data_IF_707867691797
#
_entry.id   IF_707867691797
#
_cell.length_a   1.000
_cell.length_b   1.000
_cell.length_c   1.000
_cell.angle_alpha   90.00
_cell.angle_beta   90.00
_cell.angle_gamma   90.00
#
_symmetry.space_group_name_H-M   'P 1'
#
loop_
_entity.id
_entity.type
_entity.pdbx_description
1 polymer ?
#
# COMPACT_ATOMS: atom_id res chain seq x y z
N UNK A 1 5.68 -24.39 9.45
CA UNK A 1 4.79 -23.61 9.39
C UNK A 1 5.23 -22.46 10.13
N UNK A 2 4.98 -21.68 9.19
CA UNK A 2 5.18 -20.29 10.49
C UNK A 2 4.15 -20.15 11.69
N UNK A 3 4.15 -19.71 13.09
CA UNK A 3 3.48 -19.78 13.70
C UNK A 3 2.26 -18.63 14.01
N UNK A 4 1.75 -18.79 12.98
CA UNK A 4 0.63 -17.86 12.40
C UNK A 4 -0.67 -18.03 13.05
N UNK A 5 -0.55 -17.69 14.67
CA UNK A 5 -1.58 -17.69 15.70
C UNK A 5 -2.81 -16.53 15.32
N UNK A 6 -2.83 -16.10 14.56
CA UNK A 6 -4.02 -14.82 14.70
C UNK A 6 -5.16 -15.23 13.84
N UNK A 7 -6.52 -15.59 14.70
CA UNK A 7 -7.38 -15.48 13.82
C UNK A 7 -7.91 -14.45 13.18
N UNK A 8 -8.42 -13.95 12.40
CA UNK A 8 -8.65 -12.64 11.49
C UNK A 8 -10.62 -12.81 11.51
N UNK A 9 -11.07 -11.90 12.23
CA UNK A 9 -12.36 -11.74 12.38
C UNK A 9 -12.85 -10.88 10.96
N UNK A 10 -13.79 -10.99 10.19
CA UNK A 10 -13.62 -10.45 8.84
C UNK A 10 -15.33 -9.52 9.21
N UNK A 11 -15.06 -7.74 8.33
CA UNK A 11 -15.87 -7.04 8.60
C UNK A 11 -16.69 -6.24 7.80
N UNK A 12 -16.22 -6.76 6.37
CA UNK A 12 -16.72 -6.36 5.34
C UNK A 12 -17.06 -7.57 4.49
N UNK A 13 -17.76 -7.72 3.50
CA UNK A 13 -17.36 -8.11 2.51
C UNK A 13 -16.54 -7.89 1.23
N UNK A 14 -15.90 -9.12 0.71
CA UNK A 14 -14.41 -8.83 -0.37
C UNK A 14 -14.81 -7.26 -1.03
N UNK A 15 -14.40 -6.82 -1.34
CA UNK A 15 -13.56 -5.39 -2.25
C UNK A 15 -12.65 -6.02 -3.04
N UNK A 16 -13.05 -6.38 -4.88
CA UNK A 16 -12.35 -6.37 -5.29
C UNK A 16 -11.94 -5.28 -6.26
N UNK A 17 -10.44 -5.36 -6.52
CA UNK A 17 -9.54 -4.36 -6.82
C UNK A 17 -9.10 -4.56 -8.23
N UNK A 18 -8.33 -3.36 -8.77
CA UNK A 18 -8.48 -3.88 -10.66
C UNK A 18 -7.54 -4.55 -11.16
N UNK A 19 -6.80 -4.97 -10.11
CA UNK A 19 -5.55 -6.42 -10.40
C UNK A 19 -6.00 -7.80 -9.93
N UNK A 20 -7.58 -7.49 -9.31
CA UNK A 20 -8.21 -9.12 -9.46
C UNK A 20 -7.65 -9.41 -7.62
N UNK A 21 -7.24 -8.66 -7.10
CA UNK A 21 -7.02 -8.90 -5.69
C UNK A 21 -8.59 -8.78 -4.88
N UNK A 22 -8.61 -9.69 -3.70
CA UNK A 22 -10.14 -9.29 -3.18
C UNK A 22 -9.36 -8.97 -1.69
N UNK A 23 -9.44 -7.64 -1.14
CA UNK A 23 -9.49 -6.58 -0.15
C UNK A 23 -10.77 -7.10 1.39
N UNK A 24 -10.49 -6.98 2.43
CA UNK A 24 -11.76 -7.24 3.35
C UNK A 24 -10.80 -6.48 4.61
N UNK A 25 -11.67 -5.97 5.04
CA UNK A 25 -11.21 -5.28 6.28
C UNK A 25 -11.50 -6.37 7.11
N UNK A 26 -10.52 -6.25 8.20
CA UNK A 26 -10.87 -7.60 9.07
C UNK A 26 -9.97 -6.86 11.01
N UNK A 27 -10.22 -7.61 11.78
CA UNK A 27 -9.70 -7.27 12.89
C UNK A 27 -9.33 -8.74 13.69
N UNK A 28 -8.12 -8.57 14.23
CA UNK A 28 -7.79 -9.79 14.77
C UNK A 28 -8.45 -9.95 16.07
N UNK A 29 -8.60 -11.31 16.44
CA UNK A 29 -9.26 -11.87 17.23
C UNK A 29 -8.62 -11.53 18.88
N UNK A 30 -9.35 -11.17 19.96
CA UNK A 30 -8.48 -10.57 21.12
C UNK A 30 -7.60 -9.31 21.09
N UNK A 31 -8.09 -8.84 19.91
CA UNK A 31 -6.72 -6.95 19.44
C UNK A 31 -8.29 -6.24 19.18
N UNK A 32 -9.24 -6.00 20.16
CA UNK A 32 -9.89 -5.05 19.76
C UNK A 32 -9.75 -3.96 18.99
N UNK A 33 -10.58 -2.69 18.31
CA UNK A 33 -10.28 -1.67 17.78
C UNK A 33 -8.70 -1.30 16.75
N UNK A 34 -8.56 -2.45 16.67
CA UNK A 34 -7.62 -2.07 15.33
C UNK A 34 -8.25 -3.45 14.34
N UNK A 35 -8.00 -2.58 13.00
CA UNK A 35 -8.42 -2.53 12.03
C UNK A 35 -7.27 -2.74 11.17
N UNK A 36 -7.65 -3.67 9.94
CA UNK A 36 -6.36 -4.58 9.18
C UNK A 36 -7.42 -4.78 7.64
N UNK A 37 -6.30 -4.25 6.37
CA UNK A 37 -6.73 -4.86 5.31
C UNK A 37 -5.82 -6.35 4.92
N UNK A 38 -7.11 -7.09 4.94
CA UNK A 38 -6.37 -8.32 4.29
C UNK A 38 -6.71 -8.35 2.62
N UNK A 39 -5.29 -8.47 2.14
CA UNK A 39 -5.59 -8.86 0.87
C UNK A 39 -4.94 -9.64 0.57
N UNK A 40 -5.63 -10.83 -0.43
CA UNK A 40 -5.84 -12.13 -1.15
C UNK A 40 -5.88 -12.23 -2.14
N UNK A 41 -4.85 -13.07 -2.87
CA UNK A 41 -4.39 -12.33 -4.74
C UNK A 41 -3.54 -13.55 -5.11
N UNK A 42 -3.68 -14.17 -6.20
CA UNK A 42 -2.63 -15.22 -6.46
C UNK A 42 -1.31 -14.93 -6.39
N UNK A 43 -0.33 -16.21 -5.97
CA UNK A 43 1.15 -16.24 -5.15
C UNK A 43 2.14 -15.61 -6.49
N UNK A 44 2.09 -15.33 -7.54
CA UNK A 44 3.14 -14.38 -8.30
C UNK A 44 3.19 -13.28 -7.98
N UNK A 45 2.33 -12.15 -8.43
CA UNK A 45 2.13 -11.09 -8.16
C UNK A 45 2.53 -10.63 -6.49
N UNK A 46 2.38 -11.44 -5.46
CA UNK A 46 2.84 -11.19 -3.93
C UNK A 46 4.22 -11.29 -3.79
N UNK A 47 4.79 -12.05 -4.48
CA UNK A 47 6.21 -11.90 -3.86
C UNK A 47 6.94 -10.62 -4.53
N UNK A 48 6.83 -10.21 -5.61
CA UNK A 48 7.41 -8.88 -6.25
C UNK A 48 6.30 -7.50 -5.17
N UNK A 49 5.78 -7.96 -4.82
CA UNK A 49 5.17 -6.33 -3.95
C UNK A 49 5.60 -6.86 -2.57
N UNK A 50 5.68 -7.76 -2.43
CA UNK A 50 6.54 -8.13 -0.79
C UNK A 50 8.41 -7.80 -0.77
N UNK A 51 8.32 -8.01 -2.02
CA UNK A 51 10.03 -7.75 -2.32
C UNK A 51 10.27 -6.19 -2.57
N UNK A 52 9.57 -5.73 -3.57
CA UNK A 52 9.32 -3.86 -3.95
C UNK A 52 9.08 -3.38 -2.57
N UNK A 53 8.07 -4.16 -1.94
CA UNK A 53 7.68 -3.24 -0.77
C UNK A 53 8.70 -3.08 0.37
N UNK A 54 9.86 -4.52 0.95
CA UNK A 54 10.84 -4.25 1.79
C UNK A 54 11.77 -3.18 1.19
N UNK A 55 12.05 -3.19 -0.11
CA UNK A 55 13.05 -2.43 -1.00
C UNK A 55 12.29 -1.19 -0.43
N UNK A 56 11.33 -0.59 -0.74
CA UNK A 56 11.08 0.66 -0.61
C UNK A 56 10.68 1.24 0.56
N UNK A 57 10.27 0.29 1.87
CA UNK A 57 10.03 0.46 3.09
C UNK A 57 11.36 1.06 3.65
N UNK A 58 12.50 0.30 3.31
CA UNK A 58 13.80 1.14 4.11
C UNK A 58 13.80 2.67 4.41
N UNK A 59 13.55 2.91 2.78
CA UNK A 59 13.60 4.47 2.48
C UNK A 59 12.97 5.37 2.44
N UNK A 60 11.62 4.84 2.78
CA UNK A 60 10.30 5.65 2.76
C UNK A 60 9.99 5.57 4.42
N UNK A 61 10.05 4.75 5.30
CA UNK A 61 10.32 4.83 6.68
C UNK A 61 10.40 5.93 7.32
N UNK A 62 11.30 6.77 7.43
CA UNK A 62 11.32 8.46 7.04
C UNK A 62 10.15 9.35 6.89
N UNK A 63 9.52 8.99 6.08
CA UNK A 63 8.24 9.93 5.51
C UNK A 63 6.67 9.69 5.36
N UNK A 64 7.20 8.02 6.09
CA UNK A 64 5.57 7.36 6.73
C UNK A 64 4.53 7.12 5.00
N UNK A 65 5.93 7.02 3.70
CA UNK A 65 4.46 7.69 2.64
C UNK A 65 4.27 6.35 1.75
N UNK A 66 4.49 4.95 2.13
CA UNK A 66 3.66 3.69 1.94
C UNK A 66 2.82 2.81 2.85
N UNK A 67 1.98 2.37 2.31
CA UNK A 67 0.83 1.44 2.96
C UNK A 67 2.09 0.43 3.65
N UNK A 68 1.74 0.27 5.39
CA UNK A 68 2.40 -0.77 5.84
C UNK A 68 1.74 -2.25 5.32
N UNK A 69 2.90 -3.12 5.33
CA UNK A 69 2.53 -4.52 5.08
C UNK A 69 3.66 -5.30 6.25
N UNK A 70 2.37 -5.73 6.99
CA UNK A 70 2.90 -6.43 8.74
C UNK A 70 3.30 -7.71 8.33
N UNK A 71 2.89 -8.71 7.60
CA UNK A 71 2.69 -10.00 7.23
C UNK A 71 2.23 -9.95 5.48
N UNK A 72 3.76 -11.07 5.14
CA UNK A 72 3.13 -11.68 3.92
C UNK A 72 2.79 -13.08 4.14
N UNK A 73 1.61 -13.99 3.69
CA UNK A 73 1.53 -15.06 3.60
C UNK A 73 1.48 -15.97 2.43
N UNK A 74 1.87 -16.83 2.25
CA UNK A 74 2.22 -17.51 0.39
C UNK A 74 1.76 -18.94 0.96
N UNK A 75 0.48 -19.19 -0.11
CA UNK A 75 0.27 -20.87 0.54
C UNK A 75 0.54 -21.15 -1.37
N UNK A 76 -0.07 -22.46 -1.57
CA UNK A 76 0.37 -23.03 -2.80
C UNK A 76 -0.51 -22.20 -3.52
N UNK A 77 -1.65 -21.80 -3.67
CA UNK A 77 -2.16 -21.32 -4.76
C UNK A 77 -2.69 -19.98 -4.32
N UNK A 78 -2.54 -19.27 -3.36
CA UNK A 78 -2.59 -18.15 -2.99
C UNK A 78 -1.35 -17.24 -1.90
N UNK A 79 -1.31 -15.87 -2.08
CA UNK A 79 -0.90 -15.43 -1.12
C UNK A 79 -1.77 -14.01 -0.17
N UNK A 80 -1.72 -13.76 0.90
CA UNK A 80 -2.29 -13.20 1.68
C UNK A 80 -1.51 -12.17 2.48
N UNK A 81 -1.63 -11.07 2.16
CA UNK A 81 -1.42 -9.84 2.77
C UNK A 81 -1.65 -9.07 3.91
N UNK A 82 -1.47 -8.40 5.25
CA UNK A 82 -2.21 -8.27 6.23
C UNK A 82 -1.18 -6.14 6.40
N UNK A 83 -2.18 -5.50 5.49
CA UNK A 83 -2.01 -4.39 5.40
C UNK A 83 -2.40 -3.47 6.47
N UNK A 84 -2.02 -2.14 6.33
CA UNK A 84 -2.63 -1.15 7.75
C UNK A 84 -3.93 -0.58 6.74
N UNK A 85 -4.77 -0.41 8.14
CA UNK A 85 -5.74 0.62 7.28
C UNK A 85 -6.20 1.59 7.51
N UNK A 86 -6.33 2.53 6.94
CA UNK A 86 -6.43 3.79 6.73
C UNK A 86 -8.23 4.62 6.51
N UNK A 87 -8.41 5.87 5.82
CA UNK A 87 -9.51 6.11 6.36
C UNK A 87 -10.23 6.02 4.69
N UNK A 88 -9.33 4.96 4.00
CA UNK A 88 -9.90 5.06 2.32
C UNK A 88 -8.80 5.47 1.71
N UNK A 89 -9.54 5.07 0.37
CA UNK A 89 -8.56 5.56 -1.04
C UNK A 89 -8.51 7.35 -1.44
N UNK A 90 -8.30 7.78 -2.01
CA UNK A 90 -8.15 9.03 -2.86
C UNK A 90 -9.23 8.91 -3.70
N UNK A 91 -9.82 8.17 -4.54
CA UNK A 91 -11.23 7.72 -5.27
C UNK A 91 -11.98 7.56 -4.66
N UNK A 92 -12.64 7.42 -3.03
CA UNK A 92 -13.50 7.18 -2.31
C UNK A 92 -13.47 8.77 -1.63
N UNK A 93 -12.13 9.41 -1.38
CA UNK A 93 -12.13 10.46 -0.83
C UNK A 93 -13.11 11.60 -1.96
N UNK A 94 -12.68 11.18 -3.29
CA UNK A 94 -13.09 12.49 -4.53
C UNK A 94 -14.47 11.87 -4.64
N UNK A 95 -15.15 10.56 -4.41
CA UNK A 95 -16.45 10.11 -4.66
C UNK A 95 -17.12 10.62 -3.43
N UNK A 96 -16.78 10.82 -2.19
CA UNK A 96 -17.59 11.76 -0.95
C UNK A 96 -17.79 13.10 -1.57
N UNK A 97 -16.85 13.89 -1.87
CA UNK A 97 -16.98 15.14 -2.36
C UNK A 97 -18.23 15.27 -3.49
N UNK A 98 -18.14 14.39 -4.36
CA UNK A 98 -19.26 14.92 -5.65
C UNK A 98 -20.46 14.26 -5.02
N UNK A 99 -20.71 13.36 -3.62
CA UNK A 99 -22.11 13.33 -2.95
C UNK A 99 -22.56 13.82 -2.60
N UNK A 100 -21.91 14.92 -1.65
CA UNK A 100 -21.64 15.55 -0.47
C UNK A 100 -21.21 17.03 -0.42
N UNK A 101 -22.13 17.95 -0.67
CA UNK A 101 -21.52 19.33 -0.49
C UNK A 101 -20.62 20.03 0.07
N UNK A 102 -19.35 18.93 0.33
CA UNK A 102 -18.59 18.71 1.42
C UNK A 102 -17.28 19.58 0.62
N UNK A 103 -16.51 20.32 0.24
CA UNK A 103 -15.35 20.38 -0.81
C UNK A 103 -14.10 20.47 0.12
N UNK A 104 -13.33 19.30 0.02
CA UNK A 104 -11.97 19.25 0.43
C UNK A 104 -11.21 20.95 -0.31
N UNK A 105 -11.06 21.83 1.16
CA UNK A 105 -10.17 23.38 0.63
C UNK A 105 -9.01 22.90 0.06
N UNK A 106 -9.05 23.62 -1.19
CA UNK A 106 -7.62 24.01 -2.33
C UNK A 106 -6.21 23.89 -0.84
N UNK A 107 -6.26 24.24 0.09
CA UNK A 107 -5.01 23.97 0.88
C UNK A 107 -4.99 22.39 1.52
N UNK A 108 -6.08 21.58 1.38
CA UNK A 108 -5.90 20.13 1.52
C UNK A 108 -5.51 19.20 0.26
N UNK A 109 -6.57 19.89 -0.79
CA UNK A 109 -5.76 19.22 -2.08
C UNK A 109 -4.32 19.87 -2.20
N UNK A 110 -3.14 20.45 -2.16
CA UNK A 110 -2.61 21.03 -2.00
C UNK A 110 -1.20 19.97 -1.30
N UNK A 111 -1.69 20.03 0.35
CA UNK A 111 -0.76 19.24 0.49
C UNK A 111 -0.93 17.70 0.05
N UNK A 112 -2.18 17.23 -0.20
CA UNK A 112 -2.54 15.98 -0.90
C UNK A 112 -0.77 16.01 -2.26
N UNK A 113 -1.15 17.15 -2.45
CA UNK A 113 -0.25 16.79 -4.19
C UNK A 113 1.37 17.00 -3.49
N UNK A 114 1.64 17.61 -3.01
CA UNK A 114 2.83 17.84 -2.29
C UNK A 114 3.62 16.59 -1.09
N UNK A 115 2.80 15.82 -0.54
CA UNK A 115 2.94 14.80 0.05
C UNK A 115 3.28 13.86 -0.97
N UNK A 116 2.29 13.55 -2.46
CA UNK A 116 2.77 12.92 -3.26
C UNK A 116 4.17 13.03 -4.12
N UNK A 117 4.64 14.40 -3.95
CA UNK A 117 5.59 14.37 -4.87
C UNK A 117 6.58 14.43 -3.93
N UNK A 118 6.81 14.31 -2.47
CA UNK A 118 8.00 13.76 -2.29
C UNK A 118 7.58 12.04 -2.04
N UNK A 119 7.04 11.84 -2.05
CA UNK A 119 6.73 9.95 -2.23
C UNK A 119 7.22 9.80 -3.47
N UNK A 120 6.98 10.55 -4.64
CA UNK A 120 7.29 10.34 -6.20
C UNK A 120 9.00 10.49 -6.39
N UNK A 121 9.00 11.30 -5.92
CA UNK A 121 10.52 11.81 -5.32
C UNK A 121 11.80 10.60 -5.11
N UNK A 122 11.15 10.40 -3.55
CA UNK A 122 12.12 9.22 -2.96
C UNK A 122 12.19 8.16 -3.88
N UNK A 123 10.97 7.25 -4.24
CA UNK A 123 11.35 6.07 -5.11
C UNK A 123 11.51 6.38 -6.23
N UNK A 124 11.41 7.53 -7.13
CA UNK A 124 12.35 7.81 -8.01
C UNK A 124 13.74 7.83 -8.10
N UNK A 125 14.77 8.54 -6.68
CA UNK A 125 15.79 8.09 -6.42
C UNK A 125 16.45 6.82 -5.95
N UNK A 126 15.41 6.12 -5.57
CA UNK A 126 15.84 4.61 -5.91
C UNK A 126 15.44 3.78 -6.94
N UNK A 127 15.33 4.46 -8.37
CA UNK A 127 14.98 3.66 -9.40
C UNK A 127 13.93 3.51 -9.48
N UNK A 128 13.05 3.45 -8.73
CA UNK A 128 11.49 2.55 -8.83
C UNK A 128 10.45 3.24 -9.63
N UNK A 129 10.01 2.66 -10.62
CA UNK A 129 8.90 3.11 -11.04
C UNK A 129 7.66 2.59 -10.40
N UNK A 130 6.55 3.73 -9.91
CA UNK A 130 5.19 2.51 -9.26
C UNK A 130 4.65 1.51 -9.96
N UNK A 131 4.75 2.15 -11.26
CA UNK A 131 3.99 1.29 -12.35
C UNK A 131 2.30 1.63 -12.22
N UNK A 132 1.73 1.74 -11.11
CA UNK A 132 -0.03 1.43 -10.86
C UNK A 132 -0.28 2.82 -10.25
N UNK A 133 0.29 4.13 -10.44
CA UNK A 133 0.08 5.81 -9.55
C UNK A 133 -1.65 5.94 -10.04
N UNK A 134 -2.53 5.36 -8.97
CA UNK A 134 -3.48 6.09 -9.46
C UNK A 134 -4.88 6.14 -8.24
N UNK A 135 -5.43 7.30 -8.31
CA UNK A 135 -6.30 7.49 -7.05
C UNK A 135 -7.14 5.86 -5.81
N UNK A 136 -7.20 5.19 -6.92
CA UNK A 136 -7.33 3.41 -5.82
C UNK A 136 -6.13 3.19 -5.50
N UNK A 137 -4.91 3.46 -5.83
CA UNK A 137 -4.16 3.37 -4.84
C UNK A 137 -3.18 3.87 -3.70
N UNK A 138 -4.08 5.07 -4.01
CA UNK A 138 -3.43 5.89 -2.70
C UNK A 138 -4.66 6.11 -1.59
N UNK A 139 -3.74 5.75 -0.51
CA UNK A 139 -4.83 5.86 0.53
C UNK A 139 -4.29 6.97 1.29
N UNK A 140 -5.61 7.39 1.99
CA UNK A 140 -5.77 8.63 2.99
C UNK A 140 -5.53 8.38 4.34
N UNK A 141 -4.71 9.52 4.81
CA UNK A 141 -4.64 9.35 6.35
C UNK A 141 -6.25 9.69 7.19
N UNK A 142 -6.41 9.03 8.10
CA UNK A 142 -7.39 8.77 8.64
C UNK A 142 -7.50 10.70 9.68
N UNK A 143 -6.27 11.08 10.03
CA UNK A 143 -6.37 12.43 10.23
C UNK A 143 -7.20 13.61 9.61
N UNK A 144 -7.22 13.11 8.12
CA UNK A 144 -8.05 14.51 7.28
C UNK A 144 -9.29 14.52 7.48
N UNK A 145 -9.98 13.15 8.13
CA UNK A 145 -11.32 13.32 8.75
C UNK A 145 -11.62 14.17 10.22
N UNK A 146 -10.79 14.69 11.03
CA UNK A 146 -10.91 14.97 12.46
C UNK A 146 -10.02 16.08 12.29
N UNK A 147 -10.26 17.01 11.49
CA UNK A 147 -9.26 18.06 11.55
C UNK A 147 -8.12 18.07 11.20
N UNK A 148 -7.30 18.76 9.98
CA UNK A 148 -5.69 18.84 10.11
C UNK A 148 -4.92 19.63 11.14
N UNK A 149 -4.79 19.15 11.63
CA UNK A 149 -3.83 19.98 12.75
C UNK A 149 -2.44 20.26 12.21
N UNK A 150 -2.39 21.46 11.90
CA UNK A 150 -1.13 21.82 10.90
C UNK A 150 0.46 21.73 11.45
N UNK A 151 0.00 21.58 13.27
CA UNK A 151 0.82 21.57 14.21
C UNK A 151 1.63 19.64 13.81
N UNK A 152 1.22 18.59 13.40
CA UNK A 152 1.45 17.10 13.17
C UNK A 152 2.20 17.42 11.52
N UNK A 153 2.19 18.56 10.71
CA UNK A 153 2.77 18.37 9.57
C UNK A 153 3.90 18.96 9.16
N UNK A 154 4.16 19.80 10.93
CA UNK A 154 5.88 20.25 11.40
C UNK A 154 6.75 19.22 11.01
N UNK A 155 6.64 18.39 11.39
CA UNK A 155 7.69 16.99 11.65
C UNK A 155 7.85 16.47 10.61
N UNK A 156 7.27 16.80 9.04
CA UNK A 156 7.22 16.40 7.77
C UNK A 156 7.42 14.68 7.22
N UNK A 157 7.50 14.19 8.41
CA UNK A 157 7.52 12.76 8.27
C UNK A 157 6.44 11.87 8.07
N UNK A 158 5.36 12.72 8.89
CA UNK A 158 3.84 11.95 8.64
C UNK A 158 3.26 12.94 7.53
N UNK A 159 2.61 11.94 6.11
CA UNK A 159 2.13 12.26 5.35
C UNK A 159 1.08 11.98 5.31
N UNK A 160 -0.41 12.79 4.66
CA UNK A 160 -1.63 12.84 4.51
C UNK A 160 -2.18 11.32 3.41
N UNK A 161 -0.94 11.13 2.84
CA UNK A 161 -1.33 10.00 1.91
C UNK A 161 -0.06 9.06 2.16
N UNK A 162 -0.74 7.62 1.36
CA UNK A 162 0.36 7.03 1.51
C UNK A 162 0.16 5.74 -0.08
N UNK A 163 1.10 5.76 -0.26
CA UNK A 163 1.04 4.22 -1.90
C UNK A 163 0.92 3.35 -1.53
N UNK A 164 0.33 2.18 -2.13
CA UNK A 164 -0.08 0.72 -2.13
C UNK A 164 0.23 0.26 -3.53
N UNK A 165 -0.05 -1.10 -3.50
CA UNK A 165 -0.08 -2.24 -5.17
C UNK A 165 1.14 -2.08 -5.25
N UNK A 166 2.46 -2.41 -4.80
CA UNK A 166 3.69 -1.85 -5.83
C UNK A 166 3.63 -4.13 -6.30
N UNK A 167 2.49 -4.21 -7.16
CA UNK A 167 2.92 -5.62 -7.73
C UNK A 167 3.12 -4.97 -9.18
N UNK A 168 3.01 -3.82 -9.82
CA UNK A 168 3.11 -3.15 -11.07
C UNK A 168 4.80 -2.63 -10.99
N UNK A 169 5.01 -2.21 -9.95
CA UNK A 169 6.59 -1.50 -9.65
C UNK A 169 7.81 -1.77 -10.31
N UNK A 170 8.23 -1.36 -10.96
CA UNK A 170 9.49 -1.36 -11.74
C UNK A 170 10.52 -1.10 -11.23
N UNK A 171 11.41 -1.97 -11.14
CA UNK A 171 13.43 -1.63 -10.67
C UNK A 171 13.81 -1.44 -11.71
N UNK A 172 14.52 -0.33 -11.99
CA UNK A 172 15.57 -0.55 -12.88
C UNK A 172 17.07 -0.49 -12.50
N UNK A 173 17.57 -1.22 -12.14
CA UNK A 173 19.20 -1.64 -11.61
C UNK A 173 20.62 -1.49 -13.04
N UNK A 174 20.84 -0.64 -12.41
CA UNK A 174 21.87 -0.35 -14.10
C UNK A 174 21.75 -0.48 -15.22
N UNK A 175 20.71 -0.16 -15.49
CA UNK A 175 19.58 -0.21 -17.05
C UNK A 175 18.77 -1.21 -17.68
N UNK A 176 18.71 -2.23 -15.84
CA UNK A 176 18.21 -3.70 -16.56
C UNK A 176 16.94 -3.54 -15.52
N UNK A 177 16.01 -3.35 -16.08
CA UNK A 177 14.48 -3.16 -15.67
C UNK A 177 13.69 -4.42 -15.36
N UNK A 178 13.67 -4.28 -13.93
CA UNK A 178 13.18 -5.89 -13.20
C UNK A 178 11.17 -5.44 -13.25
N UNK A 179 10.56 -6.14 -13.83
CA UNK A 179 9.06 -5.92 -12.87
C UNK A 179 8.46 -7.77 -12.81
N UNK A 180 7.07 -7.61 -11.79
CA UNK A 180 6.26 -8.79 -11.28
C UNK A 180 5.72 -9.40 -12.47
N UNK A 181 5.54 -8.40 -13.57
CA UNK A 181 5.18 -9.11 -15.05
C UNK A 181 5.83 -9.78 -16.03
N UNK A 182 7.45 -9.59 -15.34
CA UNK A 182 8.00 -10.84 -16.49
C UNK A 182 8.57 -12.20 -15.39
N UNK A 183 8.16 -12.03 -14.20
CA UNK A 183 8.52 -13.48 -13.75
C UNK A 183 7.60 -14.19 -14.14
N UNK A 184 7.86 -14.77 -14.72
CA UNK A 184 7.53 -16.26 -15.82
C UNK A 184 7.82 -17.48 -14.63
N UNK A 185 6.61 -17.97 -14.77
CA UNK A 185 6.42 -19.33 -13.61
C UNK A 185 7.74 -20.22 -13.77
N UNK A 186 8.25 -19.77 -14.63
CA UNK A 186 9.29 -21.36 -14.94
C UNK A 186 10.89 -20.01 -15.30
N UNK A 187 10.73 -18.97 -14.81
CA UNK A 187 12.53 -18.58 -14.81
C UNK A 187 12.52 -17.93 -13.43
N UNK A 188 12.15 -18.10 -12.33
CA UNK A 188 12.90 -17.61 -11.05
C UNK A 188 13.97 -18.00 -10.88
N UNK A 189 15.03 -16.70 -11.42
CA UNK A 189 16.08 -16.82 -11.45
C UNK A 189 16.77 -16.76 -9.89
N UNK A 190 17.48 -18.18 -10.19
CA UNK A 190 17.94 -18.70 -9.08
C UNK A 190 19.08 -18.16 -9.12
N UNK A 191 19.25 -16.92 -8.68
CA UNK A 191 20.67 -16.12 -7.62
C UNK A 191 20.02 -15.45 -6.32
N UNK A 192 20.57 -16.33 -5.13
CA UNK A 192 21.12 -15.80 -3.87
C UNK A 192 19.52 -15.30 -3.10
N UNK A 193 18.94 -17.06 -2.87
CA UNK A 193 18.60 -16.83 -1.12
C UNK A 193 16.84 -16.17 -0.83
N UNK A 194 15.97 -16.91 -1.03
CA UNK A 194 15.34 -16.26 0.28
C UNK A 194 14.11 -17.56 0.46
N UNK A 195 14.25 -17.88 1.50
CA UNK A 195 13.17 -19.19 2.11
C UNK A 195 12.46 -18.40 2.06
#
# INVERSE_FOLDING_TARGET
>A
MPPFNFTFDKLSFPKQTSNGSLNFICSIRNIPNRYFILKIRSKHQSYWEAYIYQYVEEKLRLISGIIQIYHCLSFTDKCLTIQEFTAGTLKELIAIQDYSSINLSEFIIAIIILDLMKILRCIHQMNIIHGCFKSDNIFVAGRIAYKPQLNTLTNGATLLVKLASWDYAIQNTNGTKYSGQYINENNVVTDHNYV
#
